data_IF_612104553360
#
_entry.id   IF_612104553360
#
_cell.length_a   1.000
_cell.length_b   1.000
_cell.length_c   1.000
_cell.angle_alpha   90.00
_cell.angle_beta   90.00
_cell.angle_gamma   90.00
#
_symmetry.space_group_name_H-M   'P 1'
#
loop_
_entity.id
_entity.type
_entity.pdbx_description
1 polymer ?
#
# COMPACT_ATOMS: atom_id res chain seq x y z
N UNK A 1 18.84 -11.91 16.12
CA UNK A 1 19.17 -10.69 17.14
C UNK A 1 18.40 -9.38 16.49
N UNK A 2 17.21 -8.50 17.47
CA UNK A 2 16.80 -7.15 16.76
C UNK A 2 18.45 -6.77 16.62
N UNK A 3 18.88 -6.04 15.74
CA UNK A 3 19.65 -4.62 16.58
C UNK A 3 19.60 -3.39 16.34
N UNK A 4 20.10 -2.63 17.59
CA UNK A 4 19.77 -1.03 17.55
C UNK A 4 20.06 -0.48 16.20
N UNK A 5 19.13 0.69 15.75
CA UNK A 5 20.05 1.69 14.98
C UNK A 5 19.55 2.67 15.82
N UNK A 6 20.76 3.70 15.35
CA UNK A 6 20.51 4.96 16.23
C UNK A 6 20.56 5.79 14.67
N UNK A 7 19.45 6.62 14.89
CA UNK A 7 19.55 7.92 14.20
C UNK A 7 19.25 9.24 14.89
N UNK A 8 19.33 10.38 14.02
CA UNK A 8 18.42 11.69 14.24
C UNK A 8 17.63 11.90 13.35
N UNK A 9 16.71 12.74 14.32
CA UNK A 9 15.00 12.88 13.31
C UNK A 9 15.17 14.27 13.00
N UNK A 10 16.10 15.05 14.39
CA UNK A 10 15.45 16.83 14.18
C UNK A 10 14.37 17.58 14.62
N UNK A 11 14.23 18.26 15.11
CA UNK A 11 13.07 18.96 15.57
C UNK A 11 11.80 18.92 15.13
N UNK A 12 11.01 18.93 13.99
CA UNK A 12 10.11 18.67 13.63
C UNK A 12 9.66 17.28 13.84
N UNK A 13 9.89 16.03 13.98
CA UNK A 13 10.30 14.69 13.73
C UNK A 13 9.88 14.70 15.23
N UNK A 14 11.12 15.33 16.26
CA UNK A 14 10.57 14.92 17.87
C UNK A 14 9.50 15.47 17.88
N UNK A 15 8.92 16.43 17.46
CA UNK A 15 7.99 17.40 18.27
C UNK A 15 6.56 16.32 18.06
N UNK A 16 6.59 16.05 16.43
CA UNK A 16 5.56 14.77 16.09
C UNK A 16 5.04 13.77 17.02
N UNK A 17 6.34 13.65 17.24
CA UNK A 17 6.35 11.61 18.03
C UNK A 17 6.33 12.16 19.24
N UNK A 18 6.42 13.14 20.15
CA UNK A 18 6.62 13.75 21.00
C UNK A 18 4.94 13.66 21.57
N UNK A 19 3.97 14.35 20.75
CA UNK A 19 2.87 14.59 20.91
C UNK A 19 1.96 13.20 20.53
N UNK A 20 2.46 12.37 19.63
CA UNK A 20 2.08 11.13 19.38
C UNK A 20 1.79 9.89 20.57
N UNK A 21 2.93 10.39 21.48
CA UNK A 21 3.26 9.61 22.95
C UNK A 21 1.86 10.66 23.84
N UNK A 22 2.57 11.96 23.74
CA UNK A 22 1.45 12.75 24.81
C UNK A 22 -0.08 12.24 24.61
N UNK A 23 -0.43 12.35 23.14
CA UNK A 23 -2.27 12.12 22.92
C UNK A 23 -2.70 10.76 23.25
N UNK A 24 -1.14 9.53 23.77
CA UNK A 24 -1.75 8.59 24.17
C UNK A 24 -2.07 7.44 22.67
N UNK A 25 -1.54 8.00 21.61
CA UNK A 25 -1.82 7.35 20.32
C UNK A 25 -0.62 6.10 20.53
N UNK A 26 0.49 6.16 21.04
CA UNK A 26 1.54 5.36 20.92
C UNK A 26 2.10 5.41 22.40
N UNK A 27 2.84 3.92 23.17
CA UNK A 27 3.23 4.15 24.09
C UNK A 27 4.72 4.75 24.57
N UNK A 28 5.32 4.75 23.11
CA UNK A 28 6.90 4.86 22.75
C UNK A 28 7.10 5.04 21.96
N UNK A 29 7.67 6.82 21.72
CA UNK A 29 8.76 6.99 20.42
C UNK A 29 9.23 5.77 19.32
N UNK A 30 9.31 5.38 20.03
CA UNK A 30 9.77 3.91 19.11
C UNK A 30 9.11 2.79 18.49
N UNK A 31 7.77 3.02 19.07
CA UNK A 31 6.82 1.97 18.56
C UNK A 31 6.26 2.98 17.66
N UNK A 32 5.48 4.41 17.80
CA UNK A 32 5.73 5.58 16.39
C UNK A 32 6.10 5.62 15.05
N UNK A 33 7.87 5.25 15.35
CA UNK A 33 8.84 5.02 14.13
C UNK A 33 8.76 3.72 13.40
N UNK A 34 8.25 2.37 14.78
CA UNK A 34 7.96 1.18 13.82
C UNK A 34 6.80 0.97 12.86
N UNK A 35 5.63 2.15 14.23
CA UNK A 35 4.56 1.97 13.49
C UNK A 35 4.19 2.59 11.62
N UNK A 36 5.26 3.80 11.69
CA UNK A 36 5.58 4.39 10.64
C UNK A 36 6.15 3.68 9.42
N UNK A 37 6.91 2.68 9.83
CA UNK A 37 7.95 1.68 8.84
C UNK A 37 7.68 0.97 8.26
N UNK A 38 6.48 0.25 9.25
CA UNK A 38 5.38 -0.65 8.98
C UNK A 38 4.61 -0.41 7.59
N UNK A 39 3.97 0.91 7.64
CA UNK A 39 3.32 1.83 7.00
C UNK A 39 3.23 2.02 5.33
N UNK A 40 4.71 2.42 5.54
CA UNK A 40 5.90 2.33 4.67
C UNK A 40 5.81 1.12 3.91
N UNK A 41 6.47 0.08 4.73
CA UNK A 41 6.53 -1.43 3.58
C UNK A 41 5.17 -1.56 3.42
N UNK A 42 4.20 -1.63 4.00
CA UNK A 42 2.70 -2.09 3.30
C UNK A 42 2.22 -1.31 2.06
N UNK A 43 3.06 -0.12 2.14
CA UNK A 43 2.28 0.56 0.61
C UNK A 43 3.57 0.59 -0.11
N UNK A 44 4.68 -0.25 0.00
CA UNK A 44 5.74 -0.49 -1.01
C UNK A 44 4.96 -1.72 -1.65
N UNK A 45 4.78 -2.48 -0.67
CA UNK A 45 4.30 -3.99 -1.24
C UNK A 45 3.19 -4.06 -1.97
N UNK A 46 2.16 -2.75 -1.72
CA UNK A 46 0.79 -2.99 -2.46
C UNK A 46 1.33 -2.12 -3.78
N UNK A 47 2.10 -0.95 -4.25
CA UNK A 47 2.38 -0.40 -4.94
C UNK A 47 3.33 -1.41 -5.96
N UNK A 48 4.13 -2.67 -5.39
CA UNK A 48 4.86 -3.57 -6.04
C UNK A 48 3.85 -4.53 -6.93
N UNK A 49 2.53 -5.50 -6.14
CA UNK A 49 1.75 -6.55 -6.41
C UNK A 49 0.64 -5.39 -7.53
N UNK A 50 0.39 -3.68 -7.34
CA UNK A 50 -0.62 -2.86 -8.09
C UNK A 50 0.23 -2.99 -9.82
N UNK A 51 1.75 -2.70 -9.67
CA UNK A 51 2.55 -2.33 -11.31
C UNK A 51 2.48 -4.15 -11.38
N UNK A 52 2.82 -5.01 -10.48
CA UNK A 52 3.05 -6.70 -11.22
C UNK A 52 1.48 -7.40 -12.17
N UNK A 53 0.28 -6.49 -11.09
CA UNK A 53 -0.47 -7.38 -11.71
C UNK A 53 -1.43 -6.18 -13.06
N UNK A 54 -0.76 -4.83 -13.12
CA UNK A 54 -1.21 -4.66 -14.57
C UNK A 54 -0.45 -5.14 -15.76
N UNK A 55 0.98 -5.41 -15.37
CA UNK A 55 1.71 -5.79 -16.58
C UNK A 55 1.38 -7.41 -16.93
N UNK A 56 0.62 -7.69 -15.56
CA UNK A 56 0.20 -9.12 -15.99
C UNK A 56 -1.13 -8.72 -16.93
N UNK A 57 -1.92 -7.65 -16.70
CA UNK A 57 -2.90 -7.86 -17.59
C UNK A 57 -2.91 -7.59 -18.71
N UNK A 58 -1.65 -6.44 -18.96
CA UNK A 58 -1.27 -5.61 -20.14
C UNK A 58 -0.73 -6.83 -21.53
N UNK A 59 0.28 -7.68 -20.55
CA UNK A 59 0.84 -9.04 -21.84
C UNK A 59 -0.38 -10.16 -21.96
N UNK A 60 -1.35 -9.86 -21.26
CA UNK A 60 -2.44 -10.77 -21.74
C UNK A 60 -3.41 -10.40 -23.03
N UNK A 61 -3.52 -8.90 -22.77
CA UNK A 61 -4.44 -8.22 -23.52
C UNK A 61 -3.53 -8.00 -24.91
N UNK A 62 -2.16 -7.56 -24.59
CA UNK A 62 -1.04 -7.79 -25.98
C UNK A 62 -1.14 -9.29 -26.42
N UNK A 63 -1.45 -10.36 -25.95
CA UNK A 63 -1.34 -12.02 -26.18
C UNK A 63 -2.83 -12.57 -26.76
N UNK A 64 -3.59 -11.36 -26.59
CA UNK A 64 -5.20 -11.87 -27.63
C UNK A 64 -6.08 -12.09 -26.24
N UNK A 65 -5.89 -12.01 -25.12
CA UNK A 65 -6.87 -12.77 -24.05
C UNK A 65 -7.39 -11.41 -23.75
N UNK A 66 -7.88 -10.70 -23.59
CA UNK A 66 -8.48 -9.47 -23.46
C UNK A 66 -9.60 -9.44 -24.29
N UNK A 67 -10.87 -9.04 -23.68
CA UNK A 67 -12.05 -9.05 -23.93
C UNK A 67 -12.62 -7.63 -23.99
N UNK A 68 -12.46 -7.03 -25.16
CA UNK A 68 -13.44 -5.75 -25.57
C UNK A 68 -15.24 -5.84 -25.22
N UNK A 69 -15.56 -4.82 -24.61
CA UNK A 69 -17.06 -4.71 -24.49
C UNK A 69 -17.45 -3.02 -25.24
N UNK A 70 -18.43 -3.33 -25.79
CA UNK A 70 -18.99 -1.92 -26.67
C UNK A 70 -19.50 -1.19 -25.86
N UNK A 71 -20.31 -1.52 -24.42
CA UNK A 71 -20.66 -0.57 -23.57
C UNK A 71 -20.62 -1.17 -22.32
N UNK A 72 -20.28 -0.64 -21.10
CA UNK A 72 -20.53 -0.77 -19.67
C UNK A 72 -21.85 -1.84 -19.06
N UNK A 73 -22.97 -1.92 -20.10
CA UNK A 73 -24.09 -2.22 -20.07
C UNK A 73 -23.85 -3.92 -20.64
N UNK A 74 -23.20 -3.95 -21.33
CA UNK A 74 -22.69 -5.85 -21.95
C UNK A 74 -21.51 -5.87 -20.61
N UNK A 75 -20.98 -5.19 -20.56
CA UNK A 75 -20.07 -5.93 -19.44
C UNK A 75 -20.58 -6.16 -18.15
N UNK A 76 -21.52 -5.51 -17.77
CA UNK A 76 -22.48 -5.74 -16.59
C UNK A 76 -23.00 -7.21 -16.62
N UNK A 77 -23.71 -6.89 -18.15
CA UNK A 77 -24.57 -8.62 -18.73
C UNK A 77 -24.00 -9.60 -18.39
N UNK A 78 -22.35 -9.72 -18.89
CA UNK A 78 -21.50 -11.15 -18.92
C UNK A 78 -21.20 -11.36 -17.75
N UNK A 79 -20.92 -10.27 -16.16
CA UNK A 79 -20.40 -10.37 -14.83
C UNK A 79 -21.57 -11.14 -14.63
N UNK A 80 -22.68 -10.36 -14.56
CA UNK A 80 -24.29 -10.77 -13.93
C UNK A 80 -24.57 -12.13 -14.25
N UNK A 81 -24.00 -12.74 -15.61
CA UNK A 81 -24.17 -13.86 -15.91
C UNK A 81 -23.18 -15.35 -15.86
N UNK A 82 -22.55 -14.52 -15.51
CA UNK A 82 -21.24 -15.62 -14.96
C UNK A 82 -21.79 -16.32 -13.30
N UNK A 83 -22.79 -15.95 -13.19
CA UNK A 83 -22.78 -16.59 -11.48
C UNK A 83 -23.95 -17.92 -12.06
#
# INVERSE_FOLDING_TARGET
MARAKTFSLGDAYDGILSDLVRNGRFGTETEAVRAGIRMLADHELKMQTLRREIRIADDEIESGLGKEYASGAELLKDVMNEG
#
